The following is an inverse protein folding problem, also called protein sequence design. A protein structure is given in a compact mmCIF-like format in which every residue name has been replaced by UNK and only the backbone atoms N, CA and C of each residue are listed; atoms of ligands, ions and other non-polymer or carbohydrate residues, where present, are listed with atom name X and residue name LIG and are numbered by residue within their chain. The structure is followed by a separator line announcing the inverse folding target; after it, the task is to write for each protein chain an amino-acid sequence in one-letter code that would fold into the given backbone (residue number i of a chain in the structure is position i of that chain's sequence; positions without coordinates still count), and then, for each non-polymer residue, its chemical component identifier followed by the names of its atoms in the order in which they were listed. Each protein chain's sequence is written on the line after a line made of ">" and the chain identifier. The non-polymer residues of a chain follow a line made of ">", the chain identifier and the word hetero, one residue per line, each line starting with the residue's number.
data_IF_033221061677
#
_entry.id   IF_033221061677
#
_cell.length_a   1.000
_cell.length_b   1.000
_cell.length_c   1.000
_cell.angle_alpha   90.00
_cell.angle_beta   90.00
_cell.angle_gamma   90.00
#
_symmetry.space_group_name_H-M   'P 1'
#
loop_
_entity.id
_entity.type
_entity.pdbx_description
1 polymer ?
#
# COMPACT_ATOMS: atom_id res chain seq x y z
N UNK A 1 -10.43 -1.17 16.01
CA UNK A 1 -11.64 -0.23 15.02
C UNK A 1 -10.45 0.89 14.39
N UNK A 2 -11.06 1.00 12.96
CA UNK A 2 -10.59 2.07 12.40
C UNK A 2 -11.38 2.95 12.90
N UNK A 3 -10.54 4.25 13.15
CA UNK A 3 -10.78 5.93 13.32
C UNK A 3 -12.02 5.99 12.34
N UNK A 4 -12.98 6.74 12.66
CA UNK A 4 -13.76 7.55 11.20
C UNK A 4 -13.13 8.53 10.11
N UNK A 5 -12.46 8.97 11.05
CA UNK A 5 -11.88 9.85 9.41
C UNK A 5 -10.63 9.13 8.92
N UNK A 6 -10.47 7.88 9.30
CA UNK A 6 -10.03 7.13 8.82
C UNK A 6 -10.28 5.95 7.80
N UNK A 7 -11.42 5.84 8.16
CA UNK A 7 -12.47 4.85 6.82
C UNK A 7 -12.50 5.40 5.70
N UNK A 8 -12.74 3.83 5.22
CA UNK A 8 -13.47 3.99 3.48
C UNK A 8 -14.05 3.42 3.42
N UNK A 9 -15.23 3.55 2.24
CA UNK A 9 -16.05 2.05 1.09
C UNK A 9 -15.29 1.01 0.79
N UNK A 10 -13.72 1.25 0.28
CA UNK A 10 -13.11 -0.17 0.02
C UNK A 10 -11.86 0.24 0.57
N UNK A 11 -11.49 -1.19 0.91
CA UNK A 11 -9.92 -1.24 1.48
C UNK A 11 -9.53 -2.33 0.15
N UNK A 12 -7.92 -1.96 0.47
CA UNK A 12 -7.20 -3.07 -0.06
C UNK A 12 -6.64 -3.52 0.72
N UNK A 13 -6.27 -5.20 0.48
CA UNK A 13 -5.44 -5.86 1.32
C UNK A 13 -4.40 -6.64 0.18
N UNK A 14 -3.53 -6.31 0.58
CA UNK A 14 -2.08 -6.63 -0.42
C UNK A 14 -1.41 -7.87 0.52
N UNK A 15 -0.50 -8.85 0.10
CA UNK A 15 0.01 -10.03 0.39
C UNK A 15 1.26 -9.47 -0.32
N UNK A 16 2.62 -9.30 0.54
CA UNK A 16 3.93 -9.44 -0.78
C UNK A 16 4.31 -11.05 0.21
N UNK A 17 4.90 -11.39 -0.86
CA UNK A 17 6.37 -12.43 -0.17
C UNK A 17 7.47 -11.50 -0.38
N UNK A 18 8.17 -11.95 0.48
CA UNK A 18 9.68 -11.53 0.54
C UNK A 18 10.52 -11.88 1.28
N UNK A 19 12.13 -11.86 0.92
CA UNK A 19 12.77 -12.79 1.90
C UNK A 19 13.10 -12.07 3.56
N UNK A 20 13.36 -12.85 4.59
CA UNK A 20 13.11 -12.28 5.91
C UNK A 20 14.51 -11.08 6.03
N UNK A 21 15.16 -11.37 5.44
CA UNK A 21 16.40 -10.60 5.45
C UNK A 21 15.99 -8.98 4.82
N UNK A 22 15.37 -8.76 3.98
CA UNK A 22 15.06 -7.82 2.93
C UNK A 22 13.72 -7.16 3.91
N UNK A 23 13.19 -7.34 4.82
CA UNK A 23 12.00 -6.84 5.39
C UNK A 23 12.30 -4.93 5.90
N UNK A 24 13.77 -4.97 6.53
CA UNK A 24 13.67 -3.49 6.83
C UNK A 24 14.01 -2.69 5.40
N UNK A 25 14.63 -2.80 4.67
CA UNK A 25 14.62 -2.26 3.21
C UNK A 25 12.99 -2.13 2.64
N UNK A 26 12.83 -3.25 2.60
CA UNK A 26 10.95 -3.24 1.94
C UNK A 26 10.28 -2.36 3.27
N UNK A 27 10.42 -2.31 3.91
CA UNK A 27 9.53 -1.32 5.43
C UNK A 27 10.24 0.24 4.55
N UNK A 28 11.05 0.64 4.52
CA UNK A 28 11.92 1.49 4.09
C UNK A 28 11.29 2.17 2.78
N UNK A 29 11.33 1.14 1.66
CA UNK A 29 11.11 1.90 0.37
C UNK A 29 9.38 2.10 0.12
N UNK A 30 8.40 1.01 1.28
CA UNK A 30 6.97 1.71 1.57
C UNK A 30 7.19 3.00 1.91
N UNK A 31 7.66 3.19 2.95
CA UNK A 31 7.47 4.54 3.78
C UNK A 31 7.67 5.66 3.55
N UNK A 32 9.06 5.95 2.76
CA UNK A 32 9.62 6.73 2.27
C UNK A 32 8.92 6.82 0.71
N UNK A 33 9.05 5.87 0.18
CA UNK A 33 8.83 6.03 -1.46
C UNK A 33 7.59 6.11 -1.70
N UNK A 34 6.73 5.17 -1.54
CA UNK A 34 5.15 5.10 -2.09
C UNK A 34 4.35 5.56 -1.72
N UNK A 35 4.05 5.53 0.05
CA UNK A 35 3.11 6.03 0.69
C UNK A 35 2.80 7.34 0.55
N UNK A 36 3.66 8.23 0.70
CA UNK A 36 3.79 9.22 0.68
C UNK A 36 2.67 9.98 -0.54
N UNK A 37 2.92 9.55 -1.79
CA UNK A 37 2.11 9.67 -3.06
C UNK A 37 0.75 9.10 -2.93
N UNK A 38 0.48 8.07 -2.48
CA UNK A 38 -0.86 7.55 -2.44
C UNK A 38 -1.32 8.15 -1.16
N UNK A 39 -0.74 8.73 -0.27
CA UNK A 39 -1.97 9.26 0.83
C UNK A 39 -1.93 10.90 0.23
N UNK A 40 -1.22 11.22 -0.29
CA UNK A 40 -1.59 12.80 -1.01
C UNK A 40 -2.71 12.72 -2.13
N UNK A 41 -3.31 11.10 -2.68
CA UNK A 41 -4.22 11.06 -3.55
C UNK A 41 -5.52 10.43 -3.01
N UNK A 42 -5.39 11.09 -1.20
CA UNK A 42 -6.38 10.79 -0.84
C UNK A 42 -6.50 9.30 -0.09
N UNK A 43 -5.49 8.68 -0.22
CA UNK A 43 -5.74 7.20 0.12
C UNK A 43 -5.06 7.31 1.49
N UNK A 44 -5.64 6.10 2.25
CA UNK A 44 -5.11 5.85 3.63
C UNK A 44 -4.62 5.17 4.26
N UNK A 45 -3.42 4.55 4.85
CA UNK A 45 -2.53 3.42 4.97
C UNK A 45 -3.15 3.36 6.44
N UNK A 46 -4.04 1.84 6.45
CA UNK A 46 -4.03 1.74 7.64
C UNK A 46 -3.10 0.80 8.25
N UNK A 47 -2.24 0.15 8.10
CA UNK A 47 -0.83 -0.60 8.75
C UNK A 47 -0.66 -1.29 7.69
N UNK A 48 0.47 -1.82 8.24
CA UNK A 48 1.63 -2.99 7.26
C UNK A 48 2.21 -4.12 8.66
N UNK A 49 1.73 -5.38 8.29
CA UNK A 49 1.95 -6.40 9.78
C UNK A 49 2.63 -7.47 8.71
N UNK A 50 3.62 -7.83 9.49
CA UNK A 50 4.82 -9.39 9.15
C UNK A 50 3.82 -10.45 10.14
N UNK A 51 3.70 -11.70 8.71
CA UNK A 51 3.02 -12.67 9.78
C UNK A 51 3.94 -13.34 10.63
N UNK A 52 3.95 -13.18 12.02
CA UNK A 52 4.67 -14.12 12.75
C UNK A 52 4.97 -15.70 12.54
N UNK A 53 3.75 -16.08 12.69
CA UNK A 53 3.38 -17.55 12.61
C UNK A 53 3.76 -18.30 11.39
N UNK A 54 4.72 -18.07 10.35
CA UNK A 54 5.51 -18.38 9.16
C UNK A 54 6.32 -17.18 8.91
N UNK A 55 7.66 -17.31 8.90
CA UNK A 55 9.02 -16.67 8.80
C UNK A 55 9.95 -16.90 7.27
N UNK A 56 9.28 -18.15 6.46
CA UNK A 56 10.01 -18.78 5.22
C UNK A 56 8.85 -19.16 4.46
N UNK A 57 8.57 -18.68 3.38
CA UNK A 57 9.36 -17.09 2.80
C UNK A 57 8.12 -16.57 4.34
N UNK A 58 8.46 -14.95 4.16
CA UNK A 58 8.36 -14.01 5.08
C UNK A 58 6.90 -13.36 4.19
N UNK A 59 5.90 -12.76 5.18
CA UNK A 59 4.23 -12.73 4.35
C UNK A 59 4.34 -11.07 5.07
N UNK A 60 4.36 -10.21 4.54
CA UNK A 60 3.84 -8.94 4.33
C UNK A 60 2.66 -8.49 4.16
N UNK A 61 1.79 -8.01 5.16
CA UNK A 61 0.34 -7.76 4.66
C UNK A 61 -0.20 -6.54 4.69
N UNK A 62 -0.46 -6.01 3.74
CA UNK A 62 -0.71 -4.40 3.72
C UNK A 62 -1.98 -3.82 3.81
N UNK A 63 -2.88 -2.94 4.41
CA UNK A 63 -3.75 -2.57 4.13
C UNK A 63 -4.15 -0.71 4.00
N UNK A 64 -4.79 -0.70 3.24
CA UNK A 64 -5.06 0.69 3.00
C UNK A 64 -6.56 0.88 2.35
N UNK A 65 -6.86 2.30 2.75
CA UNK A 65 -8.55 2.55 2.81
C UNK A 65 -8.70 3.41 1.15
N UNK A 66 -9.30 3.24 0.53
CA UNK A 66 -9.91 3.96 -0.78
C UNK A 66 -11.42 4.84 -0.91
N UNK A 67 -11.25 5.39 -1.72
CA UNK A 67 -12.55 5.68 -1.69
C UNK A 67 -13.55 5.22 -2.65
N UNK A 68 -13.14 4.40 -3.35
CA UNK A 68 -13.59 3.79 -4.38
C UNK A 68 -12.46 2.85 -5.55
N UNK A 69 -13.11 1.73 -6.56
CA UNK A 69 -12.04 0.81 -6.87
C UNK A 69 -11.61 1.80 -8.05
N UNK A 70 -12.50 3.11 -8.64
CA UNK A 70 -11.32 3.70 -9.61
C UNK A 70 -10.36 4.63 -8.96
N UNK A 71 -10.59 4.92 -7.20
CA UNK A 71 -9.54 5.54 -6.84
C UNK A 71 -8.50 4.54 -6.75
N UNK A 72 -8.67 3.51 -6.29
CA UNK A 72 -7.57 2.63 -6.02
C UNK A 72 -6.81 2.25 -7.70
N UNK A 73 -7.38 2.35 -8.61
CA UNK A 73 -6.86 1.96 -9.89
C UNK A 73 -6.09 3.00 -10.40
N UNK A 74 -6.53 4.38 -10.12
CA UNK A 74 -5.68 5.70 -10.14
C UNK A 74 -4.32 5.82 -9.35
N UNK A 75 -4.00 5.39 -8.03
CA UNK A 75 -2.74 5.41 -7.08
C UNK A 75 -1.98 4.15 -7.88
N UNK A 76 -2.47 3.52 -8.79
CA UNK A 76 -1.40 2.50 -9.62
C UNK A 76 -0.37 2.56 -10.68
N UNK A 77 -1.00 4.30 -11.13
CA UNK A 77 0.03 4.33 -12.33
C UNK A 77 0.26 6.27 -12.47
N UNK A 78 1.24 6.41 -12.70
CA UNK A 78 1.92 7.81 -13.25
C UNK A 78 0.34 8.74 -12.61
N UNK A 79 0.23 10.24 -12.29
CA UNK A 79 -0.76 10.93 -11.92
C UNK A 79 -0.92 11.88 -13.07
N UNK A 80 -0.54 11.82 -14.45
CA UNK A 80 -0.81 12.84 -15.09
C UNK A 80 -0.61 14.09 -14.80
N UNK A 81 -1.84 14.84 -14.91
CA UNK A 81 -1.99 16.12 -14.50
C UNK A 81 -2.23 16.67 -12.98
N UNK A 82 -2.24 15.65 -12.03
CA UNK A 82 -2.26 15.73 -10.90
C UNK A 82 -1.52 16.66 -9.63
N UNK A 83 -0.72 17.80 -10.05
CA UNK A 83 0.09 18.14 -9.77
C UNK A 83 0.82 17.73 -8.68
N UNK A 84 0.90 18.01 -7.09
CA UNK A 84 1.90 17.45 -6.33
C UNK A 84 2.23 15.89 -6.12
N UNK A 85 1.50 15.61 -6.65
CA UNK A 85 1.51 13.89 -6.88
C UNK A 85 2.41 13.30 -7.82
N UNK A 86 2.75 14.12 -8.77
CA UNK A 86 3.73 14.05 -9.67
C UNK A 86 4.88 13.98 -9.97
N UNK A 87 5.15 14.83 -8.68
CA UNK A 87 6.52 15.34 -7.99
C UNK A 87 7.21 13.74 -6.68
N UNK A 88 5.75 13.20 -5.99
CA UNK A 88 6.44 12.75 -5.61
C UNK A 88 6.31 10.86 -6.27
N UNK A 89 5.18 10.92 -7.38
CA UNK A 89 5.76 9.95 -8.27
C UNK A 89 7.13 9.49 -8.90
N UNK A 90 7.63 11.14 -9.48
CA UNK A 90 8.89 10.54 -9.61
C UNK A 90 9.76 10.54 -8.81
N UNK A 91 10.00 11.05 -7.75
CA UNK A 91 10.51 10.90 -6.66
C UNK A 91 10.46 9.70 -5.95
N UNK A 92 9.49 8.47 -5.99
CA UNK A 92 9.68 7.84 -5.45
C UNK A 92 9.90 6.52 -6.32
N UNK A 93 10.70 6.48 -7.45
CA UNK A 93 10.46 5.55 -8.43
C UNK A 93 11.80 4.73 -8.05
N UNK A 94 12.83 5.50 -7.58
CA UNK A 94 13.81 4.32 -7.05
C UNK A 94 13.22 3.20 -6.02
N UNK A 95 12.72 3.75 -5.10
CA UNK A 95 12.07 2.82 -4.01
C UNK A 95 10.58 1.96 -4.83
N UNK A 96 10.01 2.42 -5.40
CA UNK A 96 9.28 1.10 -6.05
C UNK A 96 9.90 0.55 -7.32
N UNK A 97 10.95 0.59 -7.64
CA UNK A 97 11.76 -0.18 -8.56
C UNK A 97 12.31 -1.22 -7.44
N UNK A 98 13.02 -0.48 -6.56
CA UNK A 98 13.81 -1.25 -5.52
C UNK A 98 12.59 -2.42 -4.83
N UNK A 99 11.41 -1.76 -4.46
CA UNK A 99 10.68 -2.74 -3.78
C UNK A 99 9.48 -3.66 -4.71
N UNK A 100 9.87 -3.92 -5.79
CA UNK A 100 9.49 -4.20 -7.07
C UNK A 100 10.40 -5.93 -7.02
N UNK A 101 12.01 -5.65 -7.04
CA UNK A 101 12.91 -6.09 -6.79
C UNK A 101 13.07 -7.44 -5.49
N UNK A 102 12.49 -6.82 -4.27
CA UNK A 102 12.56 -7.35 -3.22
C UNK A 102 11.21 -8.26 -3.12
N UNK A 103 10.21 -8.54 -3.90
CA UNK A 103 8.65 -8.76 -3.54
C UNK A 103 9.22 -10.12 -4.64
N UNK A 104 8.92 -11.11 -3.78
CA UNK A 104 8.98 -12.58 -4.89
C UNK A 104 7.48 -12.91 -5.56
N UNK A 105 6.83 -12.25 -4.82
CA UNK A 105 5.13 -12.56 -5.40
C UNK A 105 4.42 -11.83 -4.33
N UNK A 106 3.36 -10.59 -5.15
CA UNK A 106 2.27 -10.27 -4.56
C UNK A 106 0.79 -10.50 -4.96
N UNK A 107 -0.14 -10.19 -4.49
CA UNK A 107 -1.45 -10.36 -4.61
C UNK A 107 -2.23 -9.10 -3.46
N UNK A 108 -3.53 -8.85 -4.61
CA UNK A 108 -4.06 -7.69 -3.88
C UNK A 108 -5.28 -8.01 -4.31
N UNK A 109 -6.23 -7.97 -3.13
CA UNK A 109 -7.77 -7.80 -3.15
C UNK A 109 -8.59 -6.63 -2.75
N UNK A 110 -9.32 -6.46 -3.53
CA UNK A 110 -10.26 -4.70 -3.23
C UNK A 110 -11.43 -5.41 -2.33
N UNK A 111 -12.06 -5.25 -0.61
CA UNK A 111 -12.65 -5.29 -0.07
C UNK A 111 -14.18 -4.04 0.07
N UNK A 112 -15.13 -4.67 0.52
CA UNK A 112 -15.74 -3.78 1.25
C UNK A 112 -16.02 -4.54 2.81
N UNK A 113 -16.15 -3.39 3.47
CA UNK A 113 -16.63 -3.51 4.79
C UNK A 113 -17.80 -4.55 5.32
N UNK A 114 -17.79 -5.34 5.98
CA UNK A 114 -19.66 -5.88 5.99
C UNK A 114 -19.87 -5.37 7.61
N UNK A 115 -19.32 -4.52 7.94
CA UNK A 115 -19.67 -3.66 9.12
C UNK A 115 -20.71 -2.80 9.00
N UNK A 116 -21.92 -3.02 9.45
CA UNK A 116 -23.34 -1.97 8.70
C UNK A 116 -23.46 -0.90 9.58
N UNK A 117 -23.18 -0.59 10.66
CA UNK A 117 -23.54 0.31 11.52
C UNK A 117 -22.91 1.29 11.45
N UNK A 118 -22.60 1.61 10.59
CA UNK A 118 -21.91 3.06 10.36
C UNK A 118 -22.97 4.15 9.57
#
# INVERSE_FOLDING_TARGET
>A
MIPIEDRRPIYGYRKFIISPDDLSEFVTCSENGIWPRIESMGACILGMWTNITSTTPMEVILLTGYHSPSHWEQTRYAPGNMGASKELWDGEMSYRSRRIELTKTTKVSLMTSSDIDH
#
